data_IF_471007739582
#
_entry.id   IF_471007739582
#
_cell.length_a   1.000
_cell.length_b   1.000
_cell.length_c   1.000
_cell.angle_alpha   90.00
_cell.angle_beta   90.00
_cell.angle_gamma   90.00
#
_symmetry.space_group_name_H-M   'P 1'
#
loop_
_entity.id
_entity.type
_entity.pdbx_description
1 polymer ?
#
# COMPACT_ATOMS: atom_id res chain seq x y z
N UNK A 1 6.52 -10.31 -8.53
CA UNK A 1 6.72 -8.69 -7.31
C UNK A 1 5.68 -8.64 -6.91
N UNK A 2 5.79 -8.71 -5.12
CA UNK A 2 4.50 -8.24 -4.52
C UNK A 2 4.96 -7.19 -3.61
N UNK A 3 4.20 -6.23 -3.72
CA UNK A 3 3.78 -5.01 -3.61
C UNK A 3 2.66 -5.19 -2.32
N UNK A 4 2.90 -4.37 -0.93
CA UNK A 4 2.48 -4.02 0.08
C UNK A 4 1.44 -2.02 -0.31
N UNK A 5 0.56 -1.85 -0.41
CA UNK A 5 -0.50 -0.85 -0.88
C UNK A 5 -1.74 -0.81 0.07
N UNK A 6 -2.35 0.15 -0.50
CA UNK A 6 -3.56 0.26 0.39
C UNK A 6 -4.08 1.27 -0.77
N UNK A 7 -5.23 1.19 -1.05
CA UNK A 7 -6.67 2.00 -1.52
C UNK A 7 -6.86 3.12 -1.54
N UNK A 8 -6.56 4.45 -2.04
CA UNK A 8 -7.29 5.84 -1.48
C UNK A 8 -8.21 6.33 -2.16
N UNK A 9 -8.35 6.35 -3.60
CA UNK A 9 -9.89 6.38 -4.12
C UNK A 9 -9.77 5.59 -5.49
N UNK A 10 -11.25 5.56 -6.28
CA UNK A 10 -11.34 4.12 -6.83
C UNK A 10 -10.07 4.60 -8.23
N UNK A 11 -9.44 5.09 -8.05
CA UNK A 11 -8.01 5.60 -9.15
C UNK A 11 -6.42 5.64 -8.38
N UNK A 12 -6.51 5.65 -7.40
CA UNK A 12 -5.51 5.62 -6.97
C UNK A 12 -5.20 4.74 -5.69
N UNK A 13 -3.94 4.50 -5.68
CA UNK A 13 -3.32 3.64 -4.71
C UNK A 13 -2.49 3.97 -3.83
N UNK A 14 -1.73 4.20 -2.84
CA UNK A 14 -0.70 4.55 -2.13
C UNK A 14 0.13 3.36 -1.67
N UNK A 15 1.45 3.39 -1.63
CA UNK A 15 2.65 2.62 -1.44
C UNK A 15 3.77 3.59 -1.06
N UNK A 16 4.77 2.42 -1.10
CA UNK A 16 6.25 3.13 -0.73
C UNK A 16 7.07 3.03 -2.34
N UNK A 17 8.09 4.02 -2.08
CA UNK A 17 8.26 4.06 -3.16
C UNK A 17 9.76 3.30 -3.72
N UNK A 18 10.20 3.03 -2.45
CA UNK A 18 11.59 1.55 -2.82
C UNK A 18 10.47 0.29 -3.50
N UNK A 19 9.84 -0.09 -3.66
CA UNK A 19 8.97 -0.98 -3.88
C UNK A 19 9.00 -0.55 -5.50
N UNK A 20 9.50 0.29 -5.89
CA UNK A 20 10.29 0.18 -7.30
C UNK A 20 11.40 0.43 -7.75
N UNK A 21 12.05 0.24 -7.03
CA UNK A 21 13.65 0.35 -7.12
C UNK A 21 15.06 -0.74 -8.01
N UNK A 22 13.92 -1.94 -7.42
CA UNK A 22 14.39 -2.88 -8.51
C UNK A 22 13.88 -3.15 -9.55
N UNK A 23 12.70 -2.08 -10.04
CA UNK A 23 11.20 -2.88 -11.04
C UNK A 23 12.25 -2.20 -12.45
N UNK A 24 13.06 -3.46 -12.85
CA UNK A 24 13.55 -3.25 -14.42
C UNK A 24 12.87 -2.48 -15.45
N UNK A 25 11.57 -2.27 -15.30
CA UNK A 25 10.44 -2.33 -16.19
C UNK A 25 9.27 -1.07 -16.03
N UNK A 26 8.99 0.12 -16.97
CA UNK A 26 7.82 0.86 -16.50
C UNK A 26 6.64 -0.11 -16.17
N UNK A 27 6.11 -0.29 -15.26
CA UNK A 27 4.65 -0.71 -14.49
C UNK A 27 3.87 -0.26 -15.60
N UNK A 28 3.34 1.18 -16.38
CA UNK A 28 2.99 2.06 -17.41
C UNK A 28 2.23 0.52 -17.67
N UNK A 29 0.71 0.44 -18.10
CA UNK A 29 -0.27 -0.05 -18.61
C UNK A 29 -0.23 -1.73 -18.56
N UNK A 30 0.72 -1.74 -17.37
CA UNK A 30 0.60 -3.69 -17.11
C UNK A 30 -0.75 -3.64 -16.42
N UNK A 31 -1.33 -4.67 -16.34
CA UNK A 31 -2.37 -5.56 -15.21
C UNK A 31 -1.32 -6.04 -14.00
N UNK A 32 -1.82 -5.38 -12.77
CA UNK A 32 -1.76 -5.53 -11.41
C UNK A 32 -2.44 -6.20 -11.01
N UNK A 33 -2.31 -7.19 -10.15
CA UNK A 33 -3.40 -8.02 -9.44
C UNK A 33 -3.24 -7.29 -7.58
N UNK A 34 -4.30 -7.25 -7.74
CA UNK A 34 -4.89 -6.51 -6.38
C UNK A 34 -5.54 -7.62 -5.73
N UNK A 35 -5.30 -7.94 -4.48
CA UNK A 35 -5.52 -8.89 -3.52
C UNK A 35 -6.17 -8.39 -2.19
N UNK A 36 -7.23 -8.26 -1.95
CA UNK A 36 -7.65 -7.17 -1.12
C UNK A 36 -8.71 -8.19 -0.22
N UNK A 37 -8.58 -8.21 1.00
CA UNK A 37 -9.35 -8.84 2.50
C UNK A 37 -8.32 -10.29 2.61
N UNK A 38 -9.10 -11.46 2.72
CA UNK A 38 -8.72 -12.47 3.24
C UNK A 38 -8.30 -13.44 1.57
N UNK A 39 -8.66 -14.55 1.69
CA UNK A 39 -7.78 -15.50 0.83
C UNK A 39 -9.29 -15.53 -0.34
N UNK A 40 -8.78 -15.39 -1.69
CA UNK A 40 -10.27 -15.23 -2.53
C UNK A 40 -10.46 -14.00 -3.78
N UNK A 41 -10.74 -12.91 -2.79
CA UNK A 41 -10.78 -11.39 -3.47
C UNK A 41 -9.99 -11.06 -4.18
N UNK A 42 -9.29 -11.57 -5.45
CA UNK A 42 -8.59 -11.16 -6.29
C UNK A 42 -8.79 -10.08 -7.19
N UNK A 43 -8.91 -8.99 -7.89
CA UNK A 43 -9.02 -8.15 -8.91
C UNK A 43 -7.86 -7.84 -9.27
N UNK A 44 -8.08 -8.01 -10.88
CA UNK A 44 -7.18 -7.49 -12.03
C UNK A 44 -7.54 -5.97 -12.16
N UNK A 45 -6.58 -4.99 -11.92
CA UNK A 45 -6.75 -4.06 -12.53
C UNK A 45 -5.49 -3.17 -13.41
N UNK A 46 -5.70 -2.31 -14.32
CA UNK A 46 -4.87 -2.09 -15.17
C UNK A 46 -3.78 -0.64 -14.33
N UNK A 47 -2.61 -0.74 -14.05
CA UNK A 47 -2.12 0.48 -14.25
C UNK A 47 -1.72 0.89 -15.28
N UNK A 48 -2.24 2.40 -15.18
CA UNK A 48 -1.85 3.50 -15.82
C UNK A 48 -0.42 4.14 -15.82
N UNK A 49 0.05 4.61 -14.21
CA UNK A 49 1.07 4.93 -14.32
C UNK A 49 2.00 4.88 -12.70
N UNK A 50 3.11 4.80 -12.72
CA UNK A 50 3.57 5.26 -10.88
C UNK A 50 4.01 6.55 -11.10
N UNK A 51 3.90 6.72 -9.88
CA UNK A 51 4.30 8.31 -9.48
C UNK A 51 4.91 8.15 -8.30
N UNK A 52 6.13 8.03 -8.17
CA UNK A 52 7.06 8.48 -7.11
C UNK A 52 7.35 9.40 -6.28
N UNK A 53 7.37 9.71 -5.03
CA UNK A 53 7.72 11.30 -4.65
C UNK A 53 8.91 11.97 -5.46
N UNK A 54 8.97 13.30 -5.94
CA UNK A 54 10.26 13.82 -6.53
C UNK A 54 11.33 14.00 -6.11
N UNK A 55 11.33 14.10 -4.52
CA UNK A 55 12.40 14.19 -3.78
C UNK A 55 13.35 12.66 -3.16
N UNK A 56 11.97 11.24 -3.78
CA UNK A 56 12.50 9.84 -3.22
C UNK A 56 14.08 10.11 -3.47
N UNK A 57 15.14 10.09 -2.68
CA UNK A 57 16.43 9.94 -3.07
C UNK A 57 17.29 8.02 -1.97
N UNK A 58 18.53 8.35 -2.51
CA UNK A 58 18.87 7.07 -1.39
C UNK A 58 19.20 6.58 0.06
N UNK A 59 18.55 8.02 0.98
CA UNK A 59 18.18 7.59 2.43
C UNK A 59 16.75 7.14 2.26
N UNK A 60 16.21 6.56 2.08
CA UNK A 60 14.75 6.44 1.68
C UNK A 60 13.54 7.24 2.32
N UNK A 61 14.38 8.59 2.65
CA UNK A 61 13.43 10.05 2.40
C UNK A 61 12.67 9.95 1.61
N UNK A 62 11.17 10.01 2.32
CA UNK A 62 10.28 10.59 1.47
C UNK A 62 9.38 9.27 0.50
N UNK A 63 9.86 8.30 1.17
CA UNK A 63 9.75 7.05 0.50
C UNK A 63 7.66 6.78 0.67
N UNK A 64 7.63 7.22 -0.56
CA UNK A 64 5.95 7.58 -1.07
C UNK A 64 5.78 7.32 -2.27
N UNK A 65 4.81 6.51 -2.84
CA UNK A 65 4.49 6.57 -4.55
C UNK A 65 3.09 6.57 -4.27
N UNK A 66 2.49 6.82 -5.82
CA UNK A 66 1.13 6.82 -5.50
C UNK A 66 1.39 5.82 -7.49
N UNK A 67 -0.12 4.68 -7.38
CA UNK A 67 -0.06 3.83 -8.52
C UNK A 67 -1.43 4.57 -9.05
N UNK A 68 -1.65 5.06 -10.12
CA UNK A 68 -2.76 5.85 -10.75
C UNK A 68 -3.26 4.37 -11.32
N UNK A 69 -4.31 3.89 -11.26
CA UNK A 69 -5.32 2.70 -11.69
C UNK A 69 -6.49 3.11 -12.55
N UNK A 70 -6.90 2.39 -13.74
CA UNK A 70 -8.45 2.54 -13.90
C UNK A 70 -9.33 2.11 -13.01
N UNK A 71 -10.19 3.08 -13.23
CA UNK A 71 -11.58 3.23 -11.98
C UNK A 71 -11.85 2.02 -11.57
N UNK A 72 -11.95 1.67 -10.64
CA UNK A 72 -12.43 0.67 -10.11
C UNK A 72 -13.81 1.05 -9.34
N UNK A 73 -14.67 -0.17 -9.14
CA UNK A 73 -15.82 -0.24 -8.42
C UNK A 73 -15.32 -0.36 -7.19
N UNK A 74 -16.06 0.59 -6.06
CA UNK A 74 -15.87 -0.21 -4.44
C UNK A 74 -16.88 -1.18 -4.18
N UNK A 75 -16.93 -2.51 -3.25
CA UNK A 75 -17.24 -3.62 -2.90
C UNK A 75 -17.41 -3.75 -1.56
N UNK A 76 -17.71 -4.86 -0.87
CA UNK A 76 -17.46 -4.76 0.53
C UNK A 76 -16.04 -5.20 0.81
N UNK A 77 -15.54 -5.45 -0.15
CA UNK A 77 -14.02 -5.92 0.14
C UNK A 77 -13.10 -5.17 -0.67
N UNK A 78 -13.42 -4.44 -1.36
CA UNK A 78 -12.70 -3.00 -1.93
C UNK A 78 -13.44 -1.68 -1.61
N UNK A 79 -12.72 -0.90 -0.43
CA UNK A 79 -12.97 0.36 -0.54
C UNK A 79 -11.58 1.01 0.03
N UNK A 80 -11.64 2.38 -0.09
CA UNK A 80 -10.36 3.16 0.26
C UNK A 80 -10.14 3.49 1.40
N UNK A 81 -9.08 3.71 2.30
CA UNK A 81 -8.75 4.20 3.47
C UNK A 81 -8.86 5.67 3.27
N UNK A 82 -9.03 6.42 4.85
CA UNK A 82 -9.18 7.74 4.81
C UNK A 82 -7.52 8.52 5.14
N UNK A 83 -6.94 9.08 4.06
CA UNK A 83 -6.24 10.22 4.35
C UNK A 83 -6.49 11.17 5.47
N UNK A 84 -5.53 11.47 6.53
CA UNK A 84 -5.32 12.02 7.35
C UNK A 84 -5.24 13.99 6.90
N UNK A 85 -5.86 15.45 7.14
CA UNK A 85 -5.57 16.52 6.54
C UNK A 85 -4.87 17.31 7.36
N UNK A 86 -4.31 16.66 8.68
CA UNK A 86 -4.22 17.38 10.21
C UNK A 86 -2.59 16.98 10.22
N UNK A 87 -1.86 17.52 11.11
CA UNK A 87 -0.87 17.34 11.96
C UNK A 87 -1.60 16.13 13.28
N UNK A 88 -2.72 15.22 13.23
CA UNK A 88 -2.80 14.29 13.91
C UNK A 88 -2.02 13.95 14.85
N UNK A 89 -1.39 14.54 15.74
CA UNK A 89 -0.82 13.58 17.06
C UNK A 89 -1.05 12.21 17.49
N UNK A 90 -0.50 11.45 16.51
CA UNK A 90 -0.64 10.11 16.95
C UNK A 90 -0.12 9.46 17.77
N UNK A 91 0.89 10.09 18.94
CA UNK A 91 1.50 10.13 19.77
C UNK A 91 0.98 9.20 20.86
N UNK A 92 1.18 7.97 21.51
CA UNK A 92 0.83 7.13 22.07
C UNK A 92 -0.15 6.73 22.33
N UNK A 93 -1.05 6.48 21.13
CA UNK A 93 -2.10 6.00 20.13
C UNK A 93 -1.76 4.90 19.71
N UNK A 94 -3.43 3.80 20.29
CA UNK A 94 -3.17 2.49 19.34
C UNK A 94 -3.09 2.69 18.18
N UNK A 95 -2.50 2.12 17.12
CA UNK A 95 -2.92 2.22 15.66
C UNK A 95 -3.04 0.06 15.45
N UNK A 96 -3.63 0.23 14.03
CA UNK A 96 -4.03 -1.03 13.54
C UNK A 96 -2.66 -0.77 12.33
N UNK A 97 -1.95 -2.02 12.28
CA UNK A 97 -0.98 -2.48 11.26
C UNK A 97 -1.49 -4.06 10.66
N UNK A 98 -1.92 -3.88 9.26
CA UNK A 98 -2.61 -4.88 8.84
C UNK A 98 -1.93 -5.31 7.39
N UNK A 99 -1.79 -7.03 7.07
CA UNK A 99 -1.07 -7.45 6.22
C UNK A 99 -0.50 -8.71 5.90
N UNK A 100 -0.42 -9.50 5.06
CA UNK A 100 0.27 -10.54 5.29
C UNK A 100 1.36 -11.19 5.37
N UNK A 101 2.49 -10.97 6.82
CA UNK A 101 3.40 -10.74 7.46
C UNK A 101 4.22 -12.34 7.17
N UNK A 102 5.02 -12.58 7.38
CA UNK A 102 5.99 -13.58 7.43
C UNK A 102 6.25 -13.77 8.69
N UNK A 103 5.91 -15.14 8.57
CA UNK A 103 5.39 -16.07 9.67
C UNK A 103 5.75 -17.60 9.09
N UNK A 104 7.59 -17.77 10.31
CA UNK A 104 8.07 -19.01 10.29
C UNK A 104 8.75 -19.15 9.28
N UNK A 105 9.33 -18.05 7.93
CA UNK A 105 10.08 -17.72 7.08
C UNK A 105 8.73 -18.02 5.64
N UNK A 106 7.37 -17.76 6.02
CA UNK A 106 6.80 -18.14 5.17
C UNK A 106 5.66 -17.22 5.30
N UNK A 107 5.21 -16.21 3.67
CA UNK A 107 4.29 -15.09 3.74
C UNK A 107 2.85 -16.14 4.13
N UNK A 108 2.29 -15.18 4.96
CA UNK A 108 0.88 -15.58 5.55
C UNK A 108 -0.13 -15.92 4.63
N UNK A 109 -0.77 -16.80 4.30
CA UNK A 109 -1.67 -16.95 3.32
C UNK A 109 -2.89 -15.99 2.90
N UNK A 110 -3.28 -15.90 5.00
CA UNK A 110 -3.90 -14.78 5.64
C UNK A 110 -4.04 -13.39 5.84
N UNK A 111 -4.62 -12.36 5.83
CA UNK A 111 -4.57 -10.98 5.86
C UNK A 111 -4.25 -11.30 7.82
N UNK A 112 -3.29 -10.34 8.67
CA UNK A 112 -3.45 -10.72 9.72
C UNK A 112 -3.44 -9.09 10.72
N UNK A 113 -3.47 -8.75 11.75
CA UNK A 113 -3.93 -7.61 11.83
C UNK A 113 -2.71 -7.44 13.50
N UNK A 114 -1.93 -6.43 13.60
CA UNK A 114 -1.25 -6.18 14.90
C UNK A 114 -1.90 -5.03 15.23
N UNK A 115 -2.28 -4.98 17.03
CA UNK A 115 -2.36 -3.53 17.90
C UNK A 115 -1.02 -3.35 17.68
N UNK A 116 -0.26 -1.77 17.41
CA UNK A 116 1.04 -1.32 18.00
C UNK A 116 0.54 0.29 18.82
N UNK A 117 1.27 0.71 19.98
CA UNK A 117 0.91 2.30 20.09
C UNK A 117 2.59 2.76 19.17
N UNK A 118 2.23 3.82 18.53
CA UNK A 118 2.90 5.19 18.39
C UNK A 118 3.39 5.40 19.03
N UNK A 119 5.17 5.75 19.17
CA UNK A 119 5.92 6.32 19.99
C UNK A 119 6.55 7.10 19.25
N UNK A 120 6.54 8.82 19.73
CA UNK A 120 7.74 9.71 19.34
C UNK A 120 9.40 8.87 19.29
N UNK A 121 9.67 9.16 18.00
CA UNK A 121 11.46 8.89 18.07
C UNK A 121 11.97 10.50 18.85
N UNK A 122 12.00 10.83 20.28
CA UNK A 122 13.20 10.85 21.09
C UNK A 122 14.14 10.37 20.69
#
# INVERSE_FOLDING_TARGET
>A
MQIRAVLISSEYILTAAHCFDEVKYPLHERFIKLRCGSVGNMIDVKALKVIKHSVFADTDMHDLALIKIKEVKYTEYLRPVCLISYEKILENSPVTVVGSGLEFSQLSKEAKKAEIIVKSLE
#
